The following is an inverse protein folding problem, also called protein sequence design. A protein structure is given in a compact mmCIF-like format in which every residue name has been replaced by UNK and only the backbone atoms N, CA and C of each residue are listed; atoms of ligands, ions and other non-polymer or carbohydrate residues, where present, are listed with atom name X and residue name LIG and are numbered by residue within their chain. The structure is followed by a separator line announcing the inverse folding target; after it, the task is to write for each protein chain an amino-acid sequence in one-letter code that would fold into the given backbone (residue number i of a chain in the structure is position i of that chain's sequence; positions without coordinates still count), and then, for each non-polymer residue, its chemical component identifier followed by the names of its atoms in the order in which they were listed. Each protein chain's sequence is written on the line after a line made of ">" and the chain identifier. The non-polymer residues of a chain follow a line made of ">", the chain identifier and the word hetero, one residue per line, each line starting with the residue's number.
data_IF_891003901261
#
_entry.id   IF_891003901261
#
_cell.length_a   1.000
_cell.length_b   1.000
_cell.length_c   1.000
_cell.angle_alpha   90.00
_cell.angle_beta   90.00
_cell.angle_gamma   90.00
#
_symmetry.space_group_name_H-M   'P 1'
#
loop_
_entity.id
_entity.type
_entity.pdbx_description
1 polymer ?
#
# COMPACT_ATOMS: atom_id res chain seq x y z
N UNK A 1 -8.66 10.95 6.58
CA UNK A 1 -7.50 10.56 5.85
C UNK A 1 -6.98 11.64 6.15
N UNK A 2 -5.07 11.38 5.86
CA UNK A 2 -3.97 12.29 5.84
C UNK A 2 -2.97 11.57 4.51
N UNK A 3 -3.45 12.19 3.31
CA UNK A 3 -2.79 11.53 2.49
C UNK A 3 -2.00 12.38 1.78
N UNK A 4 -0.98 12.11 0.37
CA UNK A 4 -0.09 12.45 0.07
C UNK A 4 0.68 13.21 0.68
N UNK A 5 1.20 12.33 1.92
CA UNK A 5 2.50 13.21 2.88
C UNK A 5 3.50 13.17 1.81
N UNK A 6 3.91 14.39 1.50
CA UNK A 6 5.38 14.75 0.99
C UNK A 6 6.55 14.77 2.39
N UNK A 7 6.43 14.91 3.65
CA UNK A 7 7.15 14.84 4.27
C UNK A 7 7.08 14.34 5.50
N UNK A 8 7.67 13.46 6.30
CA UNK A 8 7.69 13.00 7.41
C UNK A 8 7.01 13.91 8.72
N UNK A 9 7.95 14.98 8.67
CA UNK A 9 7.95 16.15 9.84
C UNK A 9 6.00 16.69 9.95
N UNK A 10 5.30 16.84 8.89
CA UNK A 10 3.66 17.55 7.96
C UNK A 10 3.27 15.86 8.68
N UNK A 11 3.56 15.23 8.32
CA UNK A 11 2.55 13.69 8.55
C UNK A 11 2.44 13.58 10.09
N UNK A 12 3.78 13.75 11.02
CA UNK A 12 3.44 13.45 12.44
C UNK A 12 2.81 14.47 13.27
N UNK A 13 2.47 16.07 12.42
CA UNK A 13 1.93 16.84 13.05
C UNK A 13 0.62 17.07 12.92
N UNK A 14 0.07 15.70 11.53
CA UNK A 14 -1.59 16.29 11.45
C UNK A 14 -1.77 14.54 11.97
N UNK A 15 -0.94 13.56 12.19
CA UNK A 15 -1.20 12.50 13.10
C UNK A 15 -1.21 12.88 14.63
N UNK A 16 -0.18 13.86 15.09
CA UNK A 16 -0.72 14.35 16.61
C UNK A 16 -2.22 15.11 16.51
N UNK A 17 -2.35 15.89 15.50
CA UNK A 17 -4.09 16.46 15.47
C UNK A 17 -4.97 15.36 15.55
N UNK A 18 -4.53 14.37 14.82
CA UNK A 18 -6.00 13.30 14.59
C UNK A 18 -6.21 12.19 16.15
N UNK A 19 -4.97 12.28 17.20
CA UNK A 19 -4.70 11.69 17.96
C UNK A 19 -5.64 12.28 18.95
N UNK A 20 -5.15 13.68 19.31
CA UNK A 20 -5.90 14.77 20.07
C UNK A 20 -7.52 14.79 19.95
N UNK A 21 -7.85 14.31 18.19
CA UNK A 21 -9.41 14.66 18.18
C UNK A 21 -9.96 13.30 18.48
N UNK A 22 -9.07 12.41 18.95
CA UNK A 22 -9.42 10.81 19.20
C UNK A 22 -10.39 10.27 17.98
N UNK A 23 -9.87 10.71 16.18
CA UNK A 23 -10.38 10.09 14.98
C UNK A 23 -9.67 8.80 14.53
N UNK A 24 -10.44 7.62 14.24
CA UNK A 24 -9.53 7.05 13.37
C UNK A 24 -9.07 7.10 12.01
N UNK A 25 -7.60 6.99 11.41
CA UNK A 25 -7.50 7.73 10.80
C UNK A 25 -6.17 6.50 9.77
N UNK A 26 -6.03 7.27 8.71
CA UNK A 26 -4.97 6.18 8.25
C UNK A 26 -4.02 7.02 7.35
N UNK A 27 -2.74 7.12 7.21
CA UNK A 27 -1.84 7.88 6.83
C UNK A 27 -1.43 7.23 5.51
N UNK A 28 -1.14 8.15 4.13
CA UNK A 28 -0.59 8.02 2.94
C UNK A 28 0.57 8.98 2.62
N UNK A 29 1.72 8.23 1.84
CA UNK A 29 2.78 9.01 1.86
C UNK A 29 3.44 9.26 0.09
N UNK A 30 3.34 10.20 -0.57
CA UNK A 30 3.39 10.52 -1.88
C UNK A 30 5.15 9.85 -2.30
N UNK A 31 5.79 9.72 -2.72
CA UNK A 31 7.01 8.95 -2.87
C UNK A 31 7.71 9.35 -4.67
N UNK A 32 8.80 9.53 -4.26
CA UNK A 32 9.51 9.74 -5.77
C UNK A 32 10.57 9.11 -5.88
N UNK A 33 10.69 8.07 -5.32
CA UNK A 33 11.28 6.74 -5.85
C UNK A 33 10.92 5.13 -5.20
N UNK A 34 11.42 4.19 -5.29
CA UNK A 34 11.00 3.22 -4.82
C UNK A 34 11.35 2.83 -2.91
N UNK A 35 12.10 3.72 -2.95
CA UNK A 35 12.42 4.09 -1.63
C UNK A 35 12.46 5.14 -0.14
N UNK A 36 12.14 6.16 -0.84
CA UNK A 36 12.03 7.52 -0.59
C UNK A 36 10.68 8.20 -0.60
N UNK A 37 10.19 8.98 0.37
CA UNK A 37 9.36 10.06 -0.24
C UNK A 37 9.74 11.30 -0.44
N UNK A 38 8.76 12.17 -0.98
CA UNK A 38 8.95 13.10 -1.75
C UNK A 38 9.91 14.38 -1.34
N UNK A 39 10.17 14.62 0.12
CA UNK A 39 10.95 15.64 0.61
C UNK A 39 12.55 14.00 1.01
N UNK A 40 12.95 13.15 0.44
CA UNK A 40 13.90 12.48 0.88
C UNK A 40 13.82 11.30 1.83
N UNK A 41 13.46 11.27 2.84
CA UNK A 41 13.35 10.10 3.72
C UNK A 41 12.80 9.05 3.58
N UNK A 42 13.68 7.78 3.73
CA UNK A 42 13.60 6.28 3.56
C UNK A 42 12.02 6.18 3.96
N UNK A 43 10.49 5.71 3.41
CA UNK A 43 9.68 4.68 3.50
C UNK A 43 9.72 3.90 4.98
N UNK A 44 10.68 3.14 5.13
CA UNK A 44 10.71 2.23 6.34
C UNK A 44 11.06 3.10 7.76
N UNK A 45 11.93 3.99 7.83
CA UNK A 45 11.83 5.06 8.53
C UNK A 45 10.42 6.16 8.32
N UNK A 46 9.56 6.57 7.94
CA UNK A 46 8.67 6.88 8.12
C UNK A 46 7.89 5.91 9.05
N UNK A 47 7.71 5.04 8.64
CA UNK A 47 6.54 3.43 9.05
C UNK A 47 7.51 3.52 10.46
N UNK A 48 9.08 3.21 10.86
CA UNK A 48 9.21 3.10 12.02
C UNK A 48 8.57 4.36 13.08
N UNK A 49 8.50 5.82 12.67
CA UNK A 49 8.38 6.74 13.08
C UNK A 49 6.51 6.56 14.15
N UNK A 50 5.78 5.52 12.89
CA UNK A 50 4.44 5.53 13.68
C UNK A 50 4.41 4.49 14.04
N UNK A 51 5.43 3.26 14.07
CA UNK A 51 4.98 2.06 14.47
C UNK A 51 6.01 1.55 16.14
N UNK A 52 7.39 2.67 16.27
CA UNK A 52 8.17 2.01 17.28
C UNK A 52 7.44 2.06 18.51
N UNK A 53 6.19 2.90 18.86
CA UNK A 53 5.45 3.31 19.80
C UNK A 53 4.24 2.75 19.57
N UNK A 54 3.49 1.69 19.92
CA UNK A 54 2.27 1.59 19.29
C UNK A 54 0.74 2.17 20.20
N UNK A 55 1.36 2.63 21.61
CA UNK A 55 0.69 3.69 22.37
C UNK A 55 0.47 4.79 21.91
N UNK A 56 1.45 5.38 21.07
CA UNK A 56 1.41 6.77 20.41
C UNK A 56 0.65 7.24 19.52
N UNK A 57 -0.30 5.87 18.76
CA UNK A 57 -1.01 6.15 17.68
C UNK A 57 -2.18 5.34 17.92
N UNK A 58 -2.77 5.27 18.63
CA UNK A 58 -3.87 4.58 18.69
C UNK A 58 -5.16 4.05 18.10
N UNK A 59 -5.21 5.23 17.45
CA UNK A 59 -6.13 5.57 16.16
C UNK A 59 -5.65 5.72 14.75
N UNK A 60 -4.33 5.37 14.79
CA UNK A 60 -3.79 4.92 13.44
C UNK A 60 -4.14 3.72 12.82
N UNK A 61 -4.99 3.22 12.03
CA UNK A 61 -5.51 2.13 11.11
C UNK A 61 -4.88 1.55 10.21
N UNK A 62 -4.34 2.33 9.35
CA UNK A 62 -3.34 2.04 7.98
C UNK A 62 -2.13 3.22 7.97
N UNK A 63 -1.36 2.48 7.12
CA UNK A 63 -0.15 3.15 6.54
C UNK A 63 -0.04 2.75 4.96
N UNK A 64 0.26 3.78 4.53
CA UNK A 64 0.36 3.59 2.60
C UNK A 64 1.25 4.63 1.82
N UNK A 65 0.84 4.52 0.87
CA UNK A 65 1.48 5.28 -0.31
C UNK A 65 0.19 5.36 -1.21
N UNK A 66 0.16 6.65 -1.47
CA UNK A 66 -0.56 7.01 -3.27
C UNK A 66 0.25 8.26 -4.04
N UNK A 67 -0.40 8.57 -5.12
CA UNK A 67 -0.23 9.27 -5.97
C UNK A 67 1.31 9.43 -6.43
N UNK A 68 1.84 8.14 -6.53
CA UNK A 68 3.64 7.37 -6.79
C UNK A 68 3.18 6.80 -7.83
N UNK A 69 4.28 6.46 -8.88
CA UNK A 69 4.37 5.76 -9.93
C UNK A 69 4.12 4.42 -9.70
N UNK A 70 3.53 3.55 -10.32
CA UNK A 70 3.02 1.57 -10.18
C UNK A 70 3.98 1.31 -9.80
N UNK A 71 5.26 1.31 -10.57
CA UNK A 71 6.65 0.48 -10.53
C UNK A 71 7.11 0.67 -9.20
N UNK A 72 6.65 1.61 -8.52
CA UNK A 72 7.71 1.52 -7.58
C UNK A 72 6.64 0.64 -6.20
N UNK A 73 5.56 0.56 -6.28
CA UNK A 73 4.87 0.32 -4.81
C UNK A 73 5.29 -1.03 -4.33
N UNK A 74 5.27 -2.00 -5.55
CA UNK A 74 5.89 -3.21 -4.73
C UNK A 74 7.34 -2.82 -3.75
N UNK A 75 7.83 -2.33 -4.19
CA UNK A 75 9.15 -1.86 -3.78
C UNK A 75 8.68 -1.42 -2.12
N UNK A 76 8.36 -0.14 -2.26
CA UNK A 76 7.79 0.60 -1.00
C UNK A 76 6.95 -0.05 0.15
N UNK A 77 6.04 -1.40 -0.43
CA UNK A 77 5.39 -2.11 0.35
C UNK A 77 6.43 -3.23 0.97
N UNK A 78 7.63 -3.22 0.63
CA UNK A 78 8.31 -4.09 1.02
C UNK A 78 9.43 -3.36 2.34
N UNK A 79 9.53 -2.11 1.72
CA UNK A 79 10.21 -1.29 2.49
C UNK A 79 9.37 -1.34 4.43
N UNK A 80 8.29 -0.77 4.00
CA UNK A 80 7.13 -1.23 5.52
C UNK A 80 7.23 -2.25 5.58
N UNK A 81 7.12 -3.61 5.38
CA UNK A 81 7.24 -4.54 5.75
C UNK A 81 8.29 -4.64 7.00
N UNK A 82 9.40 -4.14 6.60
CA UNK A 82 10.69 -4.21 7.52
C UNK A 82 10.41 -3.39 8.79
N UNK A 83 9.51 -2.75 8.49
CA UNK A 83 9.46 -1.84 9.88
C UNK A 83 7.84 -1.66 10.65
N UNK A 84 6.98 -2.24 10.08
CA UNK A 84 5.48 -2.56 10.77
C UNK A 84 4.60 -3.27 10.08
N UNK A 85 4.02 -3.85 11.26
CA UNK A 85 2.68 -4.83 11.04
C UNK A 85 1.39 -3.76 10.62
N UNK A 86 1.45 -2.72 10.54
CA UNK A 86 0.67 -2.21 10.23
C UNK A 86 -0.46 -2.66 8.93
N UNK A 87 -1.83 -2.69 8.26
CA UNK A 87 -2.55 -2.93 7.11
C UNK A 87 -1.90 -1.49 6.34
N UNK A 88 -1.73 -2.19 5.10
CA UNK A 88 -0.78 -1.11 4.32
C UNK A 88 -2.67 -0.96 3.24
N UNK A 89 -2.26 0.64 2.65
CA UNK A 89 -3.26 1.33 1.80
C UNK A 89 -2.36 1.66 0.68
N UNK A 90 -2.59 1.19 -0.36
CA UNK A 90 -1.79 1.53 -1.59
C UNK A 90 -2.70 2.33 -2.60
N UNK A 91 -2.49 3.26 -3.63
CA UNK A 91 -3.57 4.02 -4.64
C UNK A 91 -2.50 4.77 -5.34
N UNK A 92 -1.98 4.00 -6.23
CA UNK A 92 -0.91 4.76 -7.67
C UNK A 92 -1.78 5.51 -8.13
N UNK A 93 -0.98 6.28 -9.12
CA UNK A 93 -1.43 7.06 -10.52
C UNK A 93 -1.96 6.01 -11.42
N UNK A 94 -2.40 6.35 -12.64
CA UNK A 94 -2.51 5.21 -13.49
C UNK A 94 -1.33 4.93 -14.42
N UNK A 95 -0.26 5.33 -13.49
CA UNK A 95 1.19 5.19 -14.82
C UNK A 95 1.96 5.92 -15.97
N UNK A 96 0.45 7.04 -15.68
CA UNK A 96 1.13 7.94 -16.76
C UNK A 96 1.81 9.42 -16.11
N UNK A 97 3.07 9.73 -16.73
CA UNK A 97 4.06 10.73 -16.36
C UNK A 97 3.44 12.47 -16.52
N UNK A 98 3.61 12.59 -15.49
CA UNK A 98 3.04 13.93 -15.19
C UNK A 98 4.77 15.14 -15.82
N UNK A 99 3.93 16.25 -16.90
CA UNK A 99 5.04 16.96 -17.45
C UNK A 99 5.00 18.08 -16.44
N UNK A 100 5.83 19.01 -15.52
CA UNK A 100 5.06 20.15 -14.38
C UNK A 100 5.40 21.08 -15.59
N UNK A 101 6.16 21.30 -17.01
CA UNK A 101 6.59 22.13 -17.32
C UNK A 101 4.83 22.27 -18.35
N UNK A 102 4.41 21.66 -19.17
CA UNK A 102 3.42 21.31 -19.88
C UNK A 102 2.23 21.25 -18.97
N UNK A 103 1.97 21.24 -18.16
CA UNK A 103 1.07 20.97 -17.09
C UNK A 103 0.42 19.70 -17.83
N UNK A 104 1.15 18.88 -18.05
CA UNK A 104 -0.38 17.75 -19.24
C UNK A 104 0.59 15.93 -18.43
N UNK A 105 -0.27 14.90 -18.66
CA UNK A 105 -0.34 13.70 -18.49
C UNK A 105 0.10 13.25 -19.51
N UNK A 106 1.41 12.21 -19.70
CA UNK A 106 1.63 11.65 -21.00
C UNK A 106 1.88 9.65 -20.70
N UNK A 107 1.31 9.34 -21.78
CA UNK A 107 1.17 7.82 -21.71
C UNK A 107 2.33 7.36 -20.96
N UNK A 108 2.04 5.89 -20.35
CA UNK A 108 3.44 5.03 -19.68
C UNK A 108 3.64 4.02 -21.16
N UNK A 109 5.18 3.32 -21.25
CA UNK A 109 5.50 2.29 -22.21
C UNK A 109 5.45 1.18 -21.45
N UNK A 110 4.73 1.29 -20.15
CA UNK A 110 4.79 0.23 -19.51
C UNK A 110 3.79 -0.75 -19.55
N UNK A 111 4.11 -1.92 -20.12
CA UNK A 111 3.00 -2.96 -20.83
C UNK A 111 2.32 -3.31 -19.77
N UNK A 112 2.38 -3.56 -18.12
CA UNK A 112 1.72 -4.15 -17.83
C UNK A 112 0.08 -3.45 -16.87
N UNK A 113 -0.96 -3.97 -17.16
CA UNK A 113 -2.16 -3.84 -17.09
C UNK A 113 -2.41 -3.18 -15.58
N UNK A 114 -2.97 -2.58 -15.30
CA UNK A 114 -3.51 -2.09 -13.26
C UNK A 114 -4.05 -3.41 -12.89
N UNK A 115 -4.42 -4.67 -13.68
CA UNK A 115 -4.55 -5.69 -12.82
C UNK A 115 -3.38 -6.15 -12.47
N UNK A 116 -2.54 -6.35 -13.34
CA UNK A 116 -0.86 -7.12 -12.99
C UNK A 116 -0.20 -6.41 -11.90
N UNK A 117 -0.38 -5.07 -11.69
CA UNK A 117 0.18 -3.87 -10.78
C UNK A 117 -0.80 -4.37 -9.48
N UNK A 118 -2.09 -4.58 -9.18
CA UNK A 118 -2.76 -4.90 -8.22
C UNK A 118 -2.84 -6.05 -7.88
N UNK A 119 -2.22 -7.41 -8.27
CA UNK A 119 -2.23 -8.43 -8.00
C UNK A 119 -1.15 -8.68 -7.23
N UNK A 120 -0.05 -7.94 -7.98
CA UNK A 120 1.76 -7.62 -7.37
C UNK A 120 1.41 -6.86 -6.45
N UNK A 121 0.92 -5.96 -5.59
CA UNK A 121 0.33 -5.80 -4.74
C UNK A 121 0.01 -6.20 -3.59
N UNK A 122 -1.17 -7.03 -3.47
CA UNK A 122 -1.61 -8.00 -3.15
C UNK A 122 -0.67 -9.32 -2.28
N UNK A 123 -0.16 -9.46 -3.39
CA UNK A 123 1.22 -10.72 -3.05
C UNK A 123 2.22 -10.62 -2.48
N UNK A 124 2.23 -9.17 -2.36
CA UNK A 124 3.45 -8.70 -1.49
C UNK A 124 2.79 -7.64 0.06
N UNK A 125 1.81 -7.54 -0.25
CA UNK A 125 0.89 -7.50 1.40
C UNK A 125 0.46 -6.21 1.52
N UNK A 126 -0.49 -5.82 0.32
CA UNK A 126 -1.37 -4.91 0.39
C UNK A 126 -2.46 -5.02 1.00
N UNK A 127 -3.10 -4.53 2.18
CA UNK A 127 -3.98 -4.53 2.77
C UNK A 127 -5.77 -3.92 1.43
N UNK A 128 -5.38 -2.86 0.94
CA UNK A 128 -6.35 -2.41 0.27
C UNK A 128 -5.61 -1.45 -1.05
N UNK A 129 -6.17 -1.57 -1.96
CA UNK A 129 -5.63 -0.84 -3.25
C UNK A 129 -6.38 -0.09 -3.60
N UNK A 130 -5.96 0.92 -4.43
CA UNK A 130 -7.19 1.65 -5.20
C UNK A 130 -6.16 2.48 -6.57
N UNK A 131 -7.19 3.79 -6.35
CA UNK A 131 -6.20 4.44 -7.40
C UNK A 131 -6.44 5.77 -6.85
N UNK A 132 -4.95 7.06 -7.50
CA UNK A 132 -5.20 8.02 -7.52
C UNK A 132 -5.08 8.82 -9.06
N UNK A 133 -3.84 9.83 -9.16
CA UNK A 133 -4.54 10.72 -10.53
C UNK A 133 -4.41 9.63 -11.47
N UNK A 134 -5.17 9.89 -12.80
CA UNK A 134 -5.48 9.22 -14.24
C UNK A 134 -5.85 8.26 -13.49
N UNK A 135 -6.30 7.74 -12.54
CA UNK A 135 -6.74 6.38 -12.43
C UNK A 135 -8.79 7.02 -13.01
N UNK A 136 -9.44 5.86 -13.28
CA UNK A 136 -10.39 5.68 -13.95
C UNK A 136 -11.20 4.55 -13.40
N UNK A 137 -12.32 4.27 -13.40
CA UNK A 137 -13.34 3.21 -13.35
C UNK A 137 -13.15 1.87 -13.59
N UNK A 138 -12.61 1.87 -15.05
CA UNK A 138 -11.61 0.33 -15.62
C UNK A 138 -10.33 0.14 -14.64
N UNK A 139 -9.80 1.45 -14.51
CA UNK A 139 -8.90 0.31 -13.23
C UNK A 139 -9.43 0.14 -12.27
N UNK A 140 -10.45 0.18 -11.38
CA UNK A 140 -10.74 0.19 -10.04
C UNK A 140 -11.43 -1.28 -10.38
N UNK A 141 -12.11 -1.32 -11.82
CA UNK A 141 -12.67 -3.40 -12.10
C UNK A 141 -11.51 -3.65 -12.10
N UNK A 142 -10.22 -3.01 -12.53
CA UNK A 142 -9.15 -4.43 -12.43
C UNK A 142 -8.60 -4.70 -10.96
N UNK A 143 -8.64 -3.74 -10.50
CA UNK A 143 -8.22 -4.16 -9.03
C UNK A 143 -9.38 -5.08 -8.23
N UNK A 144 -10.23 -4.81 -8.37
CA UNK A 144 -11.57 -5.82 -7.95
C UNK A 144 -11.21 -7.11 -8.38
N UNK A 145 -11.16 -7.47 -9.66
CA UNK A 145 -10.93 -8.66 -10.05
C UNK A 145 -9.64 -9.47 -9.56
N UNK A 146 -8.43 -8.59 -9.57
CA UNK A 146 -7.28 -9.03 -9.11
C UNK A 146 -7.32 -9.55 -7.78
N UNK A 147 -7.81 -8.52 -7.27
CA UNK A 147 -8.69 -9.15 -5.20
C UNK A 147 -9.29 -10.50 -4.99
N UNK A 148 -10.21 -10.50 -6.01
CA UNK A 148 -11.20 -11.82 -5.79
C UNK A 148 -10.07 -13.13 -6.59
N UNK A 149 -9.23 -12.73 -7.54
CA UNK A 149 -7.89 -13.62 -7.92
C UNK A 149 -7.71 -14.61 -6.62
N UNK A 150 -6.39 -13.20 -6.58
CA UNK A 150 -5.51 -13.60 -5.52
C UNK A 150 -6.50 -13.66 -3.72
N UNK A 151 -7.54 -13.50 -3.36
CA UNK A 151 -8.55 -14.52 -2.49
C UNK A 151 -9.09 -15.61 -2.98
N UNK A 152 -8.99 -16.12 -3.84
CA UNK A 152 -9.25 -17.76 -4.65
C UNK A 152 -8.16 -18.27 -4.76
N UNK A 153 -7.07 -17.78 -4.52
CA UNK A 153 -5.41 -18.66 -4.85
C UNK A 153 -5.46 -18.70 -3.18
N UNK A 154 -5.76 -17.92 -2.58
CA UNK A 154 -5.19 -18.29 -0.94
C UNK A 154 -5.96 -19.15 -0.50
N UNK A 155 -7.33 -19.35 -0.94
CA UNK A 155 -8.28 -20.01 -0.32
C UNK A 155 -7.77 -21.69 -0.81
N UNK A 156 -7.45 -21.93 -1.98
CA UNK A 156 -7.08 -23.28 -2.48
C UNK A 156 -5.58 -23.17 -1.73
N UNK A 157 -4.64 -22.38 -1.57
CA UNK A 157 -3.60 -22.67 -0.76
C UNK A 157 -3.56 -23.73 0.66
N UNK A 158 -4.83 -22.65 1.32
CA UNK A 158 -4.85 -23.49 2.36
C UNK A 158 -5.73 -24.69 2.82
N UNK A 159 -6.85 -24.74 1.70
CA UNK A 159 -7.12 -26.57 1.49
C UNK A 159 -6.30 -27.39 0.91
N UNK A 160 -5.23 -27.37 -0.38
CA UNK A 160 -4.24 -27.76 -0.19
C UNK A 160 -3.83 -28.53 1.17
N UNK A 161 -2.71 -27.69 1.93
CA UNK A 161 -1.73 -28.08 2.89
C UNK A 161 -3.22 -28.38 4.26
N UNK A 162 -4.36 -28.44 4.37
CA UNK A 162 -5.39 -29.13 5.03
C UNK A 162 -5.62 -30.68 5.15
N UNK A 163 -5.31 -31.06 3.32
CA UNK A 163 -5.70 -32.17 2.69
C UNK A 163 -3.71 -33.01 2.95
N UNK A 164 -2.85 -31.94 3.09
CA UNK A 164 -1.53 -32.70 3.46
C UNK A 164 -1.19 -33.19 4.82
N UNK A 165 -2.04 -32.49 5.50
CA UNK A 165 -1.87 -32.98 7.09
C UNK A 165 -2.13 -34.33 7.30
N UNK A 166 -1.27 -35.80 7.67
CA UNK A 166 -1.57 -36.88 7.78
C UNK A 166 -2.62 -37.01 8.87
N UNK A 167 -3.95 -37.49 8.95
CA UNK A 167 -4.30 -37.70 10.25
C UNK A 167 -3.46 -39.01 11.12
N UNK A 168 -3.26 -38.34 12.03
CA UNK A 168 -2.99 -38.76 13.22
C UNK A 168 -3.91 -40.27 13.64
N UNK A 169 -3.04 -41.16 13.45
CA UNK A 169 -3.54 -42.22 14.25
C UNK A 169 -3.23 -42.41 15.13
N UNK A 170 -4.15 -41.84 16.05
CA UNK A 170 -3.31 -42.10 17.10
C UNK A 170 -3.63 -44.26 17.58
N UNK A 171 -2.36 -44.57 18.13
CA UNK A 171 -2.15 -45.96 18.23
C UNK A 171 -2.08 -45.99 20.17
N UNK A 172 -3.32 -46.58 20.25
CA UNK A 172 -3.82 -47.03 21.24
C UNK A 172 -3.03 -48.53 21.73
#
# INVERSE_FOLDING_TARGET
>A
LLETQPSLREALVEAKIAEEMGADYWISFSCGDDKHINEGTKIAECARAFSRDPHKYPHLKMIGVNCTKPAYIVSLIREFRTATDLPIAVYPNSGEEYDPVTKTWHGTNDKRTFYDYALSYFQNGATAVGGCCTTVESHIRQVTQARRDFEKAGIILKMRKMVKKPLAISKK
#
